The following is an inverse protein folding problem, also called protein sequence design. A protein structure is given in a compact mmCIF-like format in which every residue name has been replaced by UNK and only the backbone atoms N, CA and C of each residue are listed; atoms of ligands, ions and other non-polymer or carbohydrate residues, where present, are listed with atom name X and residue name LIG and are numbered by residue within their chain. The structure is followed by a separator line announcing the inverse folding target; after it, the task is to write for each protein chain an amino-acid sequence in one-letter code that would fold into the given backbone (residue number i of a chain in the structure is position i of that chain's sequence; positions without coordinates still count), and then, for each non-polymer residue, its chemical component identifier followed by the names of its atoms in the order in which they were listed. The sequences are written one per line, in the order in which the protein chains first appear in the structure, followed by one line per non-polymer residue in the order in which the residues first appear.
data_IF_619637282909
#
_entry.id   IF_619637282909
#
_cell.length_a   1.000
_cell.length_b   1.000
_cell.length_c   1.000
_cell.angle_alpha   90.00
_cell.angle_beta   90.00
_cell.angle_gamma   90.00
#
_symmetry.space_group_name_H-M   'P 1'
#
loop_
_entity.id
_entity.type
_entity.pdbx_description
1 polymer ?
#
# COMPACT_ATOMS: atom_id res chain seq x y z
N UNK A 1 -9.45 4.72 7.72
CA UNK A 1 -9.36 2.65 6.80
C UNK A 1 -9.25 2.20 7.87
N UNK A 2 -8.86 2.14 9.57
CA UNK A 2 -8.24 0.92 10.08
C UNK A 2 -8.77 0.93 11.20
N UNK A 3 -10.22 2.06 11.81
CA UNK A 3 -11.04 1.66 12.78
C UNK A 3 -12.52 0.62 12.66
N UNK A 4 -12.91 -0.20 13.18
CA UNK A 4 -14.70 -0.84 13.02
C UNK A 4 -13.80 -1.55 12.38
N UNK A 5 -12.90 -2.76 12.14
CA UNK A 5 -13.14 -3.70 11.72
C UNK A 5 -13.57 -5.14 12.84
N UNK A 6 -13.98 -6.05 11.40
CA UNK A 6 -14.60 -7.20 12.43
C UNK A 6 -13.59 -8.48 12.07
N UNK A 7 -13.02 -9.47 12.93
CA UNK A 7 -12.56 -10.35 12.32
C UNK A 7 -12.80 -11.90 12.93
N UNK A 8 -12.76 -13.17 12.13
CA UNK A 8 -13.27 -14.21 12.72
C UNK A 8 -12.37 -15.52 12.48
N UNK A 9 -12.05 -16.26 12.91
CA UNK A 9 -10.79 -17.67 12.67
C UNK A 9 -11.49 -18.82 12.70
N UNK A 10 -13.38 -18.61 12.59
CA UNK A 10 -13.89 -20.22 12.86
C UNK A 10 -14.87 -20.18 11.24
N UNK A 11 -13.86 -19.76 10.51
CA UNK A 11 -14.89 -19.96 9.06
C UNK A 11 -14.22 -20.76 8.43
N UNK A 12 -13.82 -21.97 9.24
CA UNK A 12 -12.29 -22.70 8.54
C UNK A 12 -12.54 -23.44 7.11
N UNK A 13 -13.76 -24.06 6.61
CA UNK A 13 -14.07 -24.59 5.19
C UNK A 13 -14.40 -23.52 4.28
N UNK A 14 -14.13 -21.73 4.37
CA UNK A 14 -15.01 -21.52 3.02
C UNK A 14 -13.93 -20.36 2.83
N UNK A 15 -13.18 -21.05 1.46
CA UNK A 15 -12.22 -20.55 0.73
C UNK A 15 -12.93 -19.13 -0.16
N UNK A 16 -14.41 -19.29 -0.22
CA UNK A 16 -15.08 -18.22 -0.80
C UNK A 16 -15.68 -17.65 -0.07
N UNK A 17 -16.30 -16.50 0.02
CA UNK A 17 -17.59 -15.33 0.81
C UNK A 17 -18.91 -16.93 0.86
N UNK A 18 -19.54 -16.90 2.22
CA UNK A 18 -20.25 -17.53 2.57
C UNK A 18 -21.98 -16.35 2.19
N UNK A 19 -23.08 -17.12 1.52
CA UNK A 19 -24.08 -15.99 1.39
C UNK A 19 -24.64 -15.92 2.72
N UNK A 20 -24.00 -16.05 3.86
CA UNK A 20 -24.90 -15.57 4.96
C UNK A 20 -23.91 -15.50 5.97
N UNK A 21 -23.36 -14.29 6.34
CA UNK A 21 -22.41 -13.78 7.40
C UNK A 21 -23.25 -13.72 8.93
N UNK A 22 -24.28 -14.68 9.20
CA UNK A 22 -25.96 -14.13 10.52
C UNK A 22 -24.76 -15.00 11.39
N UNK A 23 -24.15 -16.72 10.95
CA UNK A 23 -23.82 -17.76 11.41
C UNK A 23 -21.95 -17.73 12.10
N UNK A 24 -21.33 -16.78 11.44
CA UNK A 24 -20.23 -16.39 11.95
C UNK A 24 -20.11 -15.24 13.18
N UNK A 25 -19.30 -15.73 14.22
CA UNK A 25 -18.84 -14.92 15.17
C UNK A 25 -17.44 -14.21 14.81
N UNK A 26 -18.11 -12.68 14.85
CA UNK A 26 -16.99 -12.07 14.21
C UNK A 26 -16.50 -11.00 15.78
N UNK A 27 -15.26 -10.98 16.22
CA UNK A 27 -14.88 -9.99 16.62
C UNK A 27 -14.57 -8.56 16.40
N UNK A 28 -14.73 -7.50 17.01
CA UNK A 28 -14.44 -5.68 16.82
C UNK A 28 -12.69 -6.24 16.67
N UNK A 29 -12.28 -5.49 15.76
CA UNK A 29 -10.99 -5.07 15.69
C UNK A 29 -10.44 -3.70 15.02
N UNK A 30 -9.29 -2.53 15.29
CA UNK A 30 -8.72 -1.92 15.01
C UNK A 30 -7.36 -2.59 14.32
N UNK A 31 -7.11 -1.91 13.24
CA UNK A 31 -6.30 -2.19 12.43
C UNK A 31 -4.60 -1.14 12.82
N UNK A 32 -3.44 -1.54 12.97
CA UNK A 32 -3.38 -2.69 12.53
C UNK A 32 -3.00 -4.00 13.85
N UNK A 33 -3.79 -5.01 13.13
CA UNK A 33 -3.98 -6.26 14.37
C UNK A 33 -3.62 -7.53 13.72
N UNK A 34 -2.77 -8.37 14.82
CA UNK A 34 -2.09 -9.64 14.34
C UNK A 34 -3.02 -10.29 15.39
N UNK A 35 -3.42 -11.26 14.80
CA UNK A 35 -4.14 -12.28 15.58
C UNK A 35 -3.75 -13.42 15.83
N UNK A 36 -1.93 -13.34 16.03
CA UNK A 36 -1.27 -14.32 16.97
C UNK A 36 -1.33 -13.61 17.64
N UNK A 37 -2.12 -13.35 18.63
CA UNK A 37 -1.54 -13.19 20.07
C UNK A 37 -0.22 -13.33 21.35
N UNK A 38 0.50 -13.73 20.28
CA UNK A 38 1.76 -14.51 20.89
C UNK A 38 1.71 -15.10 22.47
N UNK A 39 0.70 -15.65 22.51
CA UNK A 39 0.62 -17.05 23.29
C UNK A 39 1.96 -18.06 23.87
N UNK A 40 2.87 -16.97 24.07
CA UNK A 40 4.37 -17.33 23.84
C UNK A 40 4.25 -18.89 24.24
N UNK A 41 5.35 -19.10 23.46
CA UNK A 41 6.42 -20.12 23.75
C UNK A 41 5.79 -21.56 23.76
N UNK A 42 4.40 -21.74 22.95
CA UNK A 42 4.53 -23.44 22.92
C UNK A 42 5.44 -24.00 22.62
N UNK A 43 5.97 -24.99 23.43
CA UNK A 43 7.32 -25.89 23.47
C UNK A 43 7.41 -26.56 22.03
N UNK A 44 7.04 -26.01 21.27
CA UNK A 44 6.90 -27.17 19.88
C UNK A 44 7.94 -26.74 18.87
N UNK A 45 8.12 -27.51 18.10
CA UNK A 45 9.39 -26.94 17.01
C UNK A 45 9.20 -26.07 15.87
N UNK A 46 7.69 -25.87 15.83
CA UNK A 46 7.04 -24.73 15.07
C UNK A 46 6.15 -24.56 16.29
N UNK A 47 6.69 -23.24 16.70
CA UNK A 47 5.34 -21.99 17.68
C UNK A 47 4.55 -21.75 17.07
N UNK A 48 4.50 -21.21 16.01
CA UNK A 48 3.75 -19.95 14.82
C UNK A 48 2.37 -20.34 14.97
N UNK A 49 1.06 -19.38 14.84
CA UNK A 49 -0.01 -19.84 14.65
C UNK A 49 -0.35 -19.95 13.78
N UNK A 50 -0.90 -21.25 12.30
CA UNK A 50 -1.59 -21.26 11.35
C UNK A 50 -2.74 -21.29 11.12
N UNK A 51 -3.13 -20.76 10.34
CA UNK A 51 -4.77 -20.68 9.67
C UNK A 51 -4.99 -19.27 9.14
N UNK A 52 -6.44 -19.21 8.99
CA UNK A 52 -7.50 -18.38 8.29
C UNK A 52 -8.01 -18.18 8.51
N UNK A 53 -8.17 -16.20 7.95
CA UNK A 53 -8.66 -15.73 9.07
C UNK A 53 -9.53 -14.58 8.05
N UNK A 54 -11.02 -14.82 8.11
CA UNK A 54 -11.44 -13.33 7.42
C UNK A 54 -11.78 -12.09 8.22
N UNK A 55 -11.28 -10.91 7.84
CA UNK A 55 -11.62 -9.47 8.62
C UNK A 55 -12.77 -9.45 7.50
N UNK A 56 -13.24 -8.58 7.98
CA UNK A 56 -14.52 -7.76 7.30
C UNK A 56 -14.83 -5.95 7.87
N UNK A 57 -15.12 -5.24 6.71
CA UNK A 57 -15.19 -4.11 6.66
C UNK A 57 -16.39 -3.01 6.19
N UNK A 58 -17.01 -2.77 6.75
CA UNK A 58 -18.62 -1.82 6.33
C UNK A 58 -17.68 -0.47 6.00
N UNK A 59 -17.89 0.44 4.69
CA UNK A 59 -17.59 1.31 4.28
C UNK A 59 -18.86 1.85 3.99
N UNK A 60 -19.50 3.18 4.22
CA UNK A 60 -19.87 4.39 3.91
C UNK A 60 -19.57 5.56 2.74
N UNK A 61 -19.19 5.38 1.89
CA UNK A 61 -18.49 6.87 0.88
C UNK A 61 -19.49 7.48 0.65
N UNK A 62 -19.75 8.61 0.61
CA UNK A 62 -20.67 9.94 0.14
C UNK A 62 -19.55 10.48 -0.87
N UNK A 63 -19.34 10.59 -1.72
CA UNK A 63 -18.30 11.33 -3.08
C UNK A 63 -18.72 11.10 -4.03
N UNK A 64 -19.17 12.41 -4.13
CA UNK A 64 -20.04 12.84 -5.45
C UNK A 64 -19.71 12.43 -6.88
N UNK A 65 -17.95 12.30 -6.86
CA UNK A 65 -17.10 12.57 -7.80
C UNK A 65 -17.05 11.14 -8.62
N UNK A 66 -17.73 11.23 -9.70
CA UNK A 66 -17.78 10.34 -10.62
C UNK A 66 -16.41 9.52 -11.66
N UNK A 67 -15.54 11.03 -10.99
CA UNK A 67 -14.09 10.92 -12.19
C UNK A 67 -12.79 10.40 -11.42
N UNK A 68 -12.86 10.15 -9.79
CA UNK A 68 -11.70 9.53 -9.23
C UNK A 68 -11.69 8.20 -9.45
N UNK A 69 -10.37 7.80 -9.41
CA UNK A 69 -9.68 6.52 -9.12
C UNK A 69 -9.91 6.50 -7.48
N UNK A 70 -10.59 4.93 -7.22
CA UNK A 70 -10.47 4.60 -6.04
C UNK A 70 -9.16 2.81 -5.64
N UNK A 71 -8.36 3.42 -5.06
CA UNK A 71 -7.47 2.15 -4.78
C UNK A 71 -7.70 1.96 -3.73
N UNK A 72 -7.13 0.47 -2.75
CA UNK A 72 -7.25 -0.20 -1.91
C UNK A 72 -5.69 -0.56 -1.93
N UNK A 73 -5.27 0.24 -0.76
CA UNK A 73 -3.92 0.00 -0.29
C UNK A 73 -3.38 -0.79 0.83
N UNK A 74 -2.51 -1.95 0.74
CA UNK A 74 -2.32 -2.67 2.12
C UNK A 74 -1.03 -2.80 2.21
N UNK A 75 -0.77 -2.49 3.41
CA UNK A 75 1.01 -2.29 3.77
C UNK A 75 1.76 -3.50 4.18
N UNK A 76 0.67 -4.85 4.25
CA UNK A 76 1.02 -6.33 4.91
C UNK A 76 -0.20 -6.37 5.17
N UNK A 77 -0.40 -7.85 4.76
CA UNK A 77 -1.36 -9.01 4.99
C UNK A 77 -0.24 -10.36 5.50
N UNK A 78 -0.10 -11.26 6.31
CA UNK A 78 0.48 -12.01 6.45
C UNK A 78 -0.77 -13.35 6.48
N UNK A 79 -0.17 -14.28 5.37
CA UNK A 79 0.86 -14.39 4.13
C UNK A 79 0.24 -14.06 2.61
N UNK A 80 -1.03 -14.79 2.70
CA UNK A 80 -1.72 -14.22 1.71
C UNK A 80 -2.65 -13.71 1.92
N UNK A 81 -3.34 -13.12 0.42
CA UNK A 81 -4.17 -11.88 1.44
C UNK A 81 -5.59 -12.46 -0.19
N UNK A 82 -6.81 -12.36 -0.31
CA UNK A 82 -7.90 -12.32 -1.27
C UNK A 82 -8.87 -11.62 -0.79
N UNK A 83 -8.88 -10.42 -1.52
CA UNK A 83 -10.14 -9.45 -1.10
C UNK A 83 -11.16 -9.50 -1.63
N UNK A 84 -12.00 -9.17 -1.61
CA UNK A 84 -13.72 -8.86 -1.63
C UNK A 84 -14.16 -7.73 -1.83
N UNK A 85 -14.91 -7.17 -2.33
CA UNK A 85 -15.38 -6.27 -2.16
C UNK A 85 -16.52 -6.50 -3.17
N UNK A 86 -18.00 -6.11 -1.97
CA UNK A 86 -19.36 -5.90 -2.56
C UNK A 86 -19.70 -7.79 -2.88
N UNK A 87 -19.58 -8.46 -2.51
CA UNK A 87 -19.17 -9.96 -3.02
C UNK A 87 -18.39 -10.50 -4.35
N UNK A 88 -17.80 -9.76 -4.95
CA UNK A 88 -16.80 -9.87 -5.94
C UNK A 88 -15.22 -10.06 -5.35
N UNK A 89 -14.63 -11.04 -5.73
CA UNK A 89 -13.12 -10.82 -6.01
C UNK A 89 -12.48 -9.95 -6.58
N UNK A 90 -11.50 -8.84 -5.91
CA UNK A 90 -11.07 -7.09 -6.67
C UNK A 90 -9.84 -7.56 -6.68
N UNK A 91 -9.19 -8.61 -6.12
CA UNK A 91 -7.35 -9.08 -5.98
C UNK A 91 -6.88 -9.88 -4.97
N UNK A 92 -5.74 -10.72 -5.38
CA UNK A 92 -4.95 -11.01 -4.26
C UNK A 92 -3.32 -11.18 -4.81
N UNK A 93 -3.19 -11.60 -3.68
CA UNK A 93 -1.31 -11.09 -2.78
C UNK A 93 -0.66 -12.04 -1.98
N UNK A 94 0.42 -12.68 -2.64
CA UNK A 94 1.04 -13.65 -2.01
C UNK A 94 2.29 -12.77 -2.17
N UNK A 95 3.06 -12.98 -0.52
CA UNK A 95 4.28 -12.21 0.28
C UNK A 95 3.22 -11.47 1.23
N UNK A 96 4.04 -11.86 2.68
CA UNK A 96 3.19 -11.29 3.93
C UNK A 96 3.90 -10.01 4.18
N UNK A 97 4.95 -9.88 3.51
CA UNK A 97 5.79 -8.11 3.83
C UNK A 97 5.72 -7.19 3.28
N UNK A 98 5.28 -7.69 2.00
CA UNK A 98 5.53 -6.49 0.55
C UNK A 98 4.11 -5.73 0.63
N UNK A 99 4.02 -4.75 0.45
CA UNK A 99 2.57 -3.94 0.60
C UNK A 99 1.93 -4.06 -1.34
N UNK A 100 1.12 -4.18 -0.86
CA UNK A 100 -0.19 -4.08 -2.74
C UNK A 100 -0.80 -3.81 -2.54
N UNK A 101 -1.21 -2.89 -4.00
CA UNK A 101 -2.36 -2.04 -4.26
C UNK A 101 -3.55 -2.70 -5.29
N UNK A 102 -4.74 -2.23 -4.97
CA UNK A 102 -5.57 -2.74 -5.70
C UNK A 102 -6.76 -2.05 -6.26
N UNK A 103 -6.37 -1.61 -7.78
CA UNK A 103 -7.91 -0.70 -8.56
C UNK A 103 -9.17 -1.01 -8.41
N UNK A 104 -10.01 -0.54 -7.65
CA UNK A 104 -11.37 -0.70 -7.28
C UNK A 104 -11.87 0.53 -7.48
N UNK A 105 -11.83 1.14 -8.76
CA UNK A 105 -12.52 2.00 -9.63
C UNK A 105 -13.92 1.18 -9.85
N UNK A 106 -14.97 2.01 -9.65
CA UNK A 106 -16.40 1.26 -10.29
C UNK A 106 -16.57 0.33 -9.71
N UNK A 107 -16.32 -0.23 -8.88
CA UNK A 107 -16.46 -1.34 -7.93
C UNK A 107 -16.99 -0.93 -6.36
N UNK A 108 -16.63 0.24 -5.92
CA UNK A 108 -17.66 0.87 -5.00
C UNK A 108 -18.74 1.64 -5.27
N UNK A 109 -19.64 1.90 -4.15
CA UNK A 109 -20.80 2.35 -4.39
C UNK A 109 -20.27 3.91 -3.46
N UNK A 110 -21.02 4.95 -4.28
CA UNK A 110 -20.21 6.34 -3.59
C UNK A 110 -21.22 6.81 -2.94
N UNK A 111 -22.76 6.35 -3.50
CA UNK A 111 -23.91 7.33 -2.99
C UNK A 111 -24.18 7.22 -1.60
N UNK A 112 -23.45 7.03 -0.61
CA UNK A 112 -23.87 6.72 1.15
C UNK A 112 -24.31 5.01 1.01
N UNK A 113 -24.41 4.48 0.34
CA UNK A 113 -24.93 2.53 -0.08
C UNK A 113 -23.64 2.07 1.01
N UNK A 114 -23.78 1.27 1.96
CA UNK A 114 -22.89 0.76 2.28
C UNK A 114 -22.26 -0.21 1.49
N UNK A 115 -20.84 -0.21 1.32
CA UNK A 115 -19.96 -1.35 0.63
C UNK A 115 -19.46 -2.02 1.77
N UNK A 116 -19.20 -3.26 1.60
CA UNK A 116 -18.75 -4.68 2.49
C UNK A 116 -17.05 -5.01 1.81
N UNK A 117 -16.67 -4.46 2.73
CA UNK A 117 -15.01 -4.93 2.23
C UNK A 117 -14.79 -6.18 3.12
N UNK A 118 -14.04 -7.36 2.37
CA UNK A 118 -14.48 -8.35 3.16
C UNK A 118 -12.03 -8.98 2.55
N UNK A 119 -11.34 -9.45 3.74
CA UNK A 119 -10.04 -9.70 3.43
C UNK A 119 -9.90 -11.35 4.06
N UNK A 120 -9.93 -12.08 3.45
CA UNK A 120 -9.26 -13.66 3.58
C UNK A 120 -8.10 -13.68 3.28
N UNK A 121 -6.94 -13.68 5.12
CA UNK A 121 -5.65 -13.74 5.08
C UNK A 121 -5.52 -15.28 5.80
N UNK A 122 -4.28 -15.86 4.68
CA UNK A 122 -4.16 -17.46 4.91
C UNK A 122 -2.56 -17.32 5.25
N UNK A 123 -2.63 -18.21 6.40
CA UNK A 123 -1.17 -18.06 7.04
C UNK A 123 -1.24 -19.86 7.37
N UNK A 124 -0.87 -20.90 6.11
CA UNK A 124 -0.53 -22.41 5.96
C UNK A 124 0.63 -22.35 6.32
N UNK A 125 0.72 -24.31 7.65
CA UNK A 125 1.63 -24.23 7.78
C UNK A 125 3.23 -24.55 6.18
N UNK A 126 3.85 -24.68 6.60
CA UNK A 126 4.96 -25.11 5.21
C UNK A 126 4.99 -24.81 4.29
N UNK A 127 4.77 -22.76 4.09
CA UNK A 127 4.73 -22.61 2.92
C UNK A 127 6.07 -22.22 2.38
N UNK A 128 6.09 -23.04 1.16
CA UNK A 128 7.70 -22.92 0.29
C UNK A 128 7.62 -22.19 -1.30
N UNK A 129 6.61 -21.90 -1.69
CA UNK A 129 6.04 -20.58 -2.82
C UNK A 129 6.33 -18.85 -2.55
N UNK A 130 6.53 -19.14 -1.21
CA UNK A 130 7.37 -18.00 -0.67
C UNK A 130 8.23 -17.27 -0.11
N UNK A 131 9.47 -16.71 -0.35
CA UNK A 131 10.49 -16.55 0.35
C UNK A 131 10.34 -16.13 2.02
N UNK A 132 11.07 -16.60 2.73
CA UNK A 132 10.81 -16.17 4.21
C UNK A 132 9.84 -16.06 5.01
N UNK A 133 8.56 -16.56 4.28
CA UNK A 133 7.62 -17.19 5.04
C UNK A 133 6.99 -17.90 6.01
N UNK A 134 7.79 -18.98 6.35
CA UNK A 134 7.30 -19.63 7.60
C UNK A 134 9.04 -20.50 8.12
N UNK A 135 9.66 -18.97 8.56
CA UNK A 135 11.40 -19.83 9.25
C UNK A 135 11.28 -20.72 10.29
N UNK A 136 9.51 -20.89 10.81
CA UNK A 136 10.06 -21.66 11.80
C UNK A 136 9.44 -23.23 11.30
N UNK A 137 9.00 -23.63 9.97
CA UNK A 137 8.39 -24.20 8.97
C UNK A 137 9.94 -24.73 8.21
N UNK A 138 11.09 -24.31 8.42
CA UNK A 138 12.13 -24.82 7.50
C UNK A 138 12.69 -25.44 8.79
N UNK A 139 13.12 -26.68 7.57
CA UNK A 139 14.09 -27.87 8.32
C UNK A 139 15.42 -27.46 8.63
N UNK A 140 15.94 -26.61 8.24
CA UNK A 140 17.16 -25.91 7.56
C UNK A 140 17.80 -25.20 9.09
N UNK A 141 18.43 -26.32 10.51
CA UNK A 141 19.14 -25.86 11.38
C UNK A 141 19.92 -24.39 11.40
N UNK A 142 19.57 -23.73 12.58
CA UNK A 142 19.67 -22.08 12.88
C UNK A 142 18.95 -21.20 11.98
N UNK A 143 17.45 -21.90 11.71
CA UNK A 143 16.92 -20.64 10.57
C UNK A 143 16.13 -20.29 11.73
N UNK A 144 15.77 -19.58 13.39
CA UNK A 144 15.21 -19.82 14.18
C UNK A 144 14.20 -18.44 13.60
N UNK A 145 13.46 -18.05 12.86
CA UNK A 145 12.80 -16.98 12.34
C UNK A 145 11.78 -16.56 13.29
N UNK A 146 12.15 -15.26 14.13
CA UNK A 146 10.83 -14.37 15.00
C UNK A 146 9.91 -14.71 14.79
N UNK A 147 8.81 -13.82 15.68
CA UNK A 147 7.14 -14.37 16.09
C UNK A 147 6.99 -13.61 14.32
N UNK A 148 6.15 -14.33 13.44
CA UNK A 148 5.63 -13.80 12.73
C UNK A 148 3.78 -13.16 12.66
N UNK A 149 4.00 -11.79 12.05
CA UNK A 149 2.65 -11.51 12.11
C UNK A 149 1.53 -11.95 11.78
N UNK A 150 0.55 -12.43 11.79
CA UNK A 150 -0.63 -13.52 11.60
C UNK A 150 -2.03 -12.37 11.30
N UNK A 151 -2.73 -12.19 9.83
CA UNK A 151 -3.48 -11.24 9.42
C UNK A 151 -2.97 -9.83 8.75
N UNK A 152 -3.97 -9.18 9.07
CA UNK A 152 -3.88 -7.31 8.64
C UNK A 152 -2.72 -6.75 9.47
N UNK A 153 -1.39 -6.76 9.76
CA UNK A 153 -1.06 -6.62 10.45
C UNK A 153 -0.02 -4.92 10.27
N UNK A 154 -0.56 -4.44 9.06
CA UNK A 154 0.03 -3.24 8.81
C UNK A 154 -1.19 -2.56 8.24
N UNK A 155 -1.60 -0.73 8.18
CA UNK A 155 -2.40 -0.55 7.81
C UNK A 155 -3.19 -0.84 6.58
N UNK A 156 -4.25 -0.37 6.42
CA UNK A 156 -5.05 -0.43 4.66
C UNK A 156 -5.28 1.36 4.64
N UNK A 157 -4.95 1.49 3.80
CA UNK A 157 -5.80 3.19 2.89
C UNK A 157 -6.22 2.69 2.23
N UNK A 158 -7.67 3.52 2.03
CA UNK A 158 -8.37 3.93 0.56
C UNK A 158 -8.00 5.24 -0.15
N UNK A 159 -7.18 5.06 -0.73
CA UNK A 159 -6.72 6.04 -2.02
C UNK A 159 -7.65 6.35 -2.81
N UNK A 160 -8.24 7.81 -2.58
CA UNK A 160 -8.66 8.91 -3.77
C UNK A 160 -7.98 9.58 -4.85
N UNK A 161 -7.88 9.09 -6.28
CA UNK A 161 -6.91 10.22 -6.75
C UNK A 161 -7.29 10.70 -8.12
N UNK A 162 -6.91 11.20 -8.61
CA UNK A 162 -7.54 11.54 -10.08
C UNK A 162 -6.96 10.13 -10.78
N UNK A 163 -7.70 10.32 -12.53
CA UNK A 163 -6.84 9.62 -13.46
C UNK A 163 -5.73 9.69 -13.77
N UNK A 164 -4.95 10.15 -13.79
CA UNK A 164 -3.58 10.05 -13.85
C UNK A 164 -2.68 10.61 -11.79
N UNK A 165 -1.98 9.37 -11.85
CA UNK A 165 -1.59 9.41 -10.75
C UNK A 165 -0.11 9.03 -10.93
N UNK A 166 0.70 9.72 -9.72
CA UNK A 166 2.20 9.06 -9.03
C UNK A 166 1.92 7.31 -9.03
N UNK A 167 2.80 6.62 -9.70
CA UNK A 167 2.21 5.17 -9.41
C UNK A 167 3.53 4.88 -7.90
N UNK A 168 2.58 3.63 -6.94
CA UNK A 168 3.38 3.49 -5.52
C UNK A 168 5.01 3.02 -5.42
N UNK A 169 5.80 3.94 -4.73
CA UNK A 169 6.93 3.51 -5.42
C UNK A 169 7.59 4.07 -6.97
N UNK A 170 6.89 5.17 -7.27
CA UNK A 170 7.44 6.21 -8.36
C UNK A 170 8.16 6.74 -8.28
N UNK A 171 8.71 7.44 -7.07
CA UNK A 171 9.64 8.36 -7.21
C UNK A 171 10.72 7.77 -6.45
N UNK A 172 11.64 8.02 -7.66
CA UNK A 172 13.23 7.53 -6.99
C UNK A 172 13.97 8.83 -7.13
N UNK A 173 14.37 9.79 -6.22
CA UNK A 173 16.02 10.25 -5.88
C UNK A 173 16.82 9.99 -5.86
N UNK A 174 18.02 10.62 -6.26
CA UNK A 174 19.25 10.65 -5.57
C UNK A 174 20.25 11.88 -5.76
N UNK A 175 21.28 11.88 -5.33
CA UNK A 175 22.12 13.46 -5.24
C UNK A 175 23.74 12.70 -5.21
N UNK A 176 24.11 13.78 -6.08
CA UNK A 176 26.23 13.88 -6.07
C UNK A 176 25.94 14.87 -5.58
N UNK A 177 26.79 14.92 -4.24
CA UNK A 177 27.11 15.59 -3.51
C UNK A 177 28.35 16.25 -4.09
N UNK A 178 29.04 17.17 -3.95
CA UNK A 178 30.06 18.05 -4.30
C UNK A 178 30.59 19.61 -3.92
N UNK A 179 31.39 19.36 -2.65
CA UNK A 179 32.31 19.94 -1.67
C UNK A 179 30.82 21.10 -1.33
N UNK A 180 30.46 22.16 -2.15
CA UNK A 180 29.52 23.50 -2.09
C UNK A 180 28.00 23.24 -2.43
N UNK A 181 27.47 22.05 -2.87
CA UNK A 181 26.53 21.63 -3.88
C UNK A 181 26.00 20.22 -3.66
N UNK A 182 24.99 19.96 -4.22
CA UNK A 182 24.36 18.64 -4.69
C UNK A 182 23.65 18.72 -5.72
N UNK A 183 24.05 17.87 -6.73
CA UNK A 183 23.47 17.69 -7.97
C UNK A 183 22.03 16.52 -8.03
N UNK A 184 20.92 17.32 -8.11
CA UNK A 184 19.70 16.14 -7.92
C UNK A 184 19.75 15.59 -9.03
N UNK A 185 18.83 14.22 -8.96
CA UNK A 185 18.44 13.46 -9.90
C UNK A 185 16.84 12.94 -9.79
N UNK A 186 16.11 13.19 -10.00
CA UNK A 186 14.38 12.43 -9.63
C UNK A 186 13.90 11.84 -10.66
N UNK A 187 13.42 10.14 -10.83
CA UNK A 187 12.25 9.90 -11.81
C UNK A 187 11.51 9.66 -11.14
N UNK A 188 10.47 10.61 -12.19
CA UNK A 188 8.82 10.57 -11.75
C UNK A 188 8.22 9.08 -12.28
N UNK A 189 7.73 8.24 -11.68
CA UNK A 189 6.74 7.18 -12.82
C UNK A 189 5.31 7.84 -12.80
N UNK A 190 4.35 8.13 -13.83
CA UNK A 190 3.27 8.20 -13.64
C UNK A 190 2.56 7.37 -14.63
N UNK A 191 1.34 7.60 -14.24
CA UNK A 191 0.07 6.64 -15.18
C UNK A 191 -0.96 7.24 -15.11
N UNK A 192 -1.52 6.85 -16.86
CA UNK A 192 -2.19 7.50 -16.96
C UNK A 192 -3.85 6.17 -17.35
N UNK A 193 -4.97 6.62 -15.83
CA UNK A 193 -5.92 5.66 -15.68
C UNK A 193 -7.13 5.47 -17.06
N UNK A 194 -7.39 6.49 -17.40
CA UNK A 194 -8.28 7.37 -18.45
C UNK A 194 -7.53 6.84 -20.10
N UNK A 195 -9.01 6.60 -20.62
CA UNK A 195 -9.41 6.52 -22.09
C UNK A 195 -8.40 7.62 -22.87
N UNK A 196 -8.26 8.17 -22.41
CA UNK A 196 -8.05 10.01 -23.17
C UNK A 196 -6.37 10.42 -23.05
N UNK A 197 -5.95 10.92 -23.77
CA UNK A 197 -4.36 11.64 -23.77
C UNK A 197 -4.70 12.98 -22.85
N UNK A 198 -4.07 12.44 -21.56
CA UNK A 198 -3.36 13.65 -20.45
C UNK A 198 -2.50 14.52 -20.77
N UNK A 199 -2.29 15.74 -20.80
CA UNK A 199 -1.56 16.70 -20.87
C UNK A 199 -0.99 16.83 -19.04
N UNK A 200 -0.33 16.83 -18.39
CA UNK A 200 0.44 17.23 -17.07
C UNK A 200 1.64 18.04 -16.98
N UNK A 201 1.53 18.25 -15.87
CA UNK A 201 2.56 19.71 -15.35
C UNK A 201 2.80 18.91 -14.09
N UNK A 202 4.27 18.48 -13.89
CA UNK A 202 5.21 17.85 -13.16
C UNK A 202 6.08 19.05 -12.01
N UNK A 203 5.64 18.88 -10.57
CA UNK A 203 6.55 19.74 -10.46
C UNK A 203 6.90 18.99 -8.97
N UNK A 204 8.84 19.20 -8.87
CA UNK A 204 9.56 18.53 -8.17
C UNK A 204 9.99 19.71 -7.14
N UNK A 205 9.54 19.80 -5.87
CA UNK A 205 9.77 21.31 -4.78
C UNK A 205 10.67 20.49 -3.46
N UNK A 206 12.21 20.97 -3.89
CA UNK A 206 12.50 20.39 -2.47
C UNK A 206 12.07 21.67 -1.55
N UNK A 207 11.71 21.11 -0.38
CA UNK A 207 11.63 22.18 0.70
C UNK A 207 12.90 21.49 1.76
N UNK A 208 13.36 22.89 2.83
CA UNK A 208 13.55 22.66 4.20
C UNK A 208 12.88 21.54 5.31
N UNK A 209 13.52 22.19 6.80
CA UNK A 209 12.63 21.26 7.45
C UNK A 209 12.33 22.29 8.03
N UNK A 210 11.86 23.74 7.51
CA UNK A 210 10.66 24.56 7.85
C UNK A 210 9.78 24.56 7.13
N UNK A 211 10.10 23.78 5.96
CA UNK A 211 9.22 23.89 4.90
C UNK A 211 9.26 24.86 4.15
N UNK A 212 10.44 25.61 3.74
CA UNK A 212 10.45 26.92 2.92
C UNK A 212 11.26 26.12 1.55
N UNK A 213 10.45 26.44 0.58
CA UNK A 213 10.85 26.24 -0.62
C UNK A 213 12.43 26.63 -1.44
N UNK A 214 13.19 25.57 -1.51
CA UNK A 214 14.53 25.60 -1.66
C UNK A 214 14.68 25.80 -2.95
N UNK A 215 14.13 24.33 -3.98
CA UNK A 215 14.24 24.45 -5.04
C UNK A 215 12.58 24.13 -5.81
N UNK A 216 12.93 24.60 -7.14
CA UNK A 216 11.45 23.87 -7.94
C UNK A 216 12.04 23.46 -9.26
N UNK A 217 11.64 22.53 -9.84
CA UNK A 217 11.34 22.23 -10.99
C UNK A 217 10.16 21.50 -11.78
N UNK A 218 9.83 22.04 -13.10
CA UNK A 218 8.70 21.64 -13.31
C UNK A 218 9.23 20.88 -14.95
N UNK A 219 8.62 20.45 -15.01
CA UNK A 219 8.46 19.43 -16.85
C UNK A 219 6.86 19.20 -16.70
N UNK A 220 6.56 19.52 -18.28
CA UNK A 220 5.35 19.37 -18.98
C UNK A 220 5.67 18.07 -19.95
N UNK A 221 4.33 16.89 -19.44
CA UNK A 221 4.35 15.34 -20.67
C UNK A 221 2.99 15.68 -21.02
N UNK A 222 2.67 14.63 -21.91
CA UNK A 222 1.86 14.27 -22.71
C UNK A 222 1.83 12.91 -22.32
N UNK A 223 1.00 12.45 -21.41
CA UNK A 223 0.46 10.98 -21.15
C UNK A 223 -0.38 10.19 -22.16
N UNK A 224 -0.09 9.02 -23.32
CA UNK A 224 -1.05 8.76 -23.76
C UNK A 224 -1.78 8.21 -22.91
N UNK A 225 -3.52 7.86 -23.84
CA UNK A 225 -4.58 6.52 -22.99
C UNK A 225 -4.04 5.56 -22.27
N UNK A 226 -3.99 5.19 -21.43
CA UNK A 226 -3.59 3.91 -20.46
C UNK A 226 -2.15 4.15 -20.17
N UNK A 227 -1.33 4.92 -20.62
CA UNK A 227 0.20 4.96 -20.88
C UNK A 227 0.98 4.33 -19.57
N UNK A 228 2.04 4.08 -18.85
CA UNK A 228 2.59 4.25 -17.53
C UNK A 228 4.18 4.86 -17.89
N UNK A 229 4.33 6.13 -17.80
CA UNK A 229 6.13 6.98 -18.21
C UNK A 229 6.81 6.68 -16.47
N UNK A 230 7.91 6.74 -16.97
CA UNK A 230 9.23 7.09 -16.20
C UNK A 230 9.49 8.43 -16.81
N UNK A 231 9.94 9.79 -15.80
CA UNK A 231 10.51 10.99 -16.26
C UNK A 231 11.30 11.26 -15.25
N UNK A 232 13.25 11.78 -16.17
CA UNK A 232 13.72 11.63 -15.08
C UNK A 232 13.77 13.06 -15.26
N UNK A 233 14.13 13.94 -14.32
CA UNK A 233 14.43 15.65 -13.90
C UNK A 233 15.67 15.61 -13.43
N UNK A 234 16.87 15.48 -14.29
CA UNK A 234 18.13 15.45 -13.77
C UNK A 234 19.03 17.08 -13.86
N UNK A 235 20.24 16.92 -13.06
CA UNK A 235 21.31 18.36 -13.27
C UNK A 235 20.48 19.29 -12.72
N UNK A 236 19.36 19.17 -11.49
CA UNK A 236 19.36 19.69 -9.97
C UNK A 236 19.95 20.49 -9.38
N UNK A 237 20.53 21.68 -9.72
CA UNK A 237 21.76 22.34 -8.78
C UNK A 237 21.21 22.53 -7.26
N UNK A 238 21.77 22.18 -5.98
CA UNK A 238 21.59 23.03 -4.86
C UNK A 238 22.58 23.76 -4.47
N UNK A 239 22.92 25.00 -3.80
CA UNK A 239 24.06 25.25 -3.09
C UNK A 239 23.84 25.27 -1.86
N UNK A 240 24.96 24.61 -1.32
CA UNK A 240 25.52 24.69 0.37
C UNK A 240 24.21 23.71 1.03
N UNK A 241 23.94 22.70 0.16
CA UNK A 241 23.12 22.20 0.88
C UNK A 241 23.46 21.57 2.46
N UNK A 242 22.42 21.47 2.89
CA UNK A 242 22.46 20.86 4.41
C UNK A 242 22.14 19.40 4.22
N UNK A 243 23.29 18.76 4.32
CA UNK A 243 23.43 17.08 4.22
C UNK A 243 23.27 16.62 5.59
N UNK A 244 22.66 15.31 5.26
CA UNK A 244 21.90 14.06 6.32
C UNK A 244 23.26 13.50 6.82
N UNK A 245 22.95 13.80 7.99
CA UNK A 245 23.96 13.05 9.03
C UNK A 245 23.26 12.34 10.18
N UNK A 246 23.80 11.07 10.96
CA UNK A 246 23.15 10.86 12.27
C UNK A 246 22.68 11.26 13.07
N UNK A 247 23.39 12.82 13.22
CA UNK A 247 22.87 13.56 14.18
C UNK A 247 22.61 14.81 13.53
N UNK A 248 21.64 15.00 12.15
CA UNK A 248 20.70 16.65 12.02
C UNK A 248 19.99 15.79 10.95
N UNK A 249 18.77 15.93 11.43
CA UNK A 249 17.63 15.67 10.52
C UNK A 249 17.33 17.50 9.94
N UNK A 250 16.09 16.69 8.65
CA UNK A 250 16.37 16.56 7.36
C UNK A 250 15.99 17.62 6.56
N UNK A 251 16.77 18.16 5.18
CA UNK A 251 16.09 17.97 3.70
C UNK A 251 14.96 17.31 3.16
N UNK A 252 13.59 17.81 3.02
CA UNK A 252 12.79 17.23 2.95
C UNK A 252 11.98 17.24 1.11
N UNK A 253 12.51 16.36 0.58
CA UNK A 253 11.33 16.65 -1.16
C UNK A 253 10.19 16.45 -0.89
N UNK A 254 9.04 17.57 -1.29
CA UNK A 254 7.85 17.41 -1.37
C UNK A 254 7.50 17.50 -2.61
N UNK A 255 7.05 16.40 -3.15
CA UNK A 255 6.58 16.53 -5.01
C UNK A 255 4.85 16.96 -5.21
N UNK A 256 4.80 17.65 -5.79
CA UNK A 256 3.46 18.04 -6.41
C UNK A 256 2.81 17.64 -7.75
N UNK A 257 2.05 16.45 -8.02
CA UNK A 257 1.81 16.63 -8.86
C UNK A 257 0.40 17.37 -9.47
N UNK A 258 0.55 18.67 -10.32
CA UNK A 258 0.03 19.64 -10.67
C UNK A 258 -0.88 18.66 -11.85
N UNK A 259 -2.48 18.49 -12.24
CA UNK A 259 -3.22 18.20 -13.01
C UNK A 259 -3.91 19.60 -13.71
N UNK A 260 -3.54 20.11 -14.68
CA UNK A 260 -3.83 20.98 -15.82
C UNK A 260 -4.87 20.25 -16.28
N UNK A 261 -6.07 20.28 -16.11
CA UNK A 261 -7.09 20.10 -16.80
C UNK A 261 -7.62 20.61 -18.12
N UNK A 262 -7.21 20.22 -19.62
CA UNK A 262 -7.27 20.83 -20.66
C UNK A 262 -8.38 20.31 -21.18
N UNK A 263 -9.69 21.47 -21.19
CA UNK A 263 -10.72 21.40 -21.76
C UNK A 263 -10.61 20.96 -23.15
#
# INVERSE_FOLDING_TARGET
MNNDWAYSTGINNLKSFPPNTSDYYFTKVNLPHNADAYDGYRRLLHGNKHGDIWYRKILKLTQPNKSRRNFLYFEGVGSYAKIYLNGSLVGEHAGGRTTFTIDVTGKLKTNGTANELLVFASHPANIKDLPWVCGGCSDERGFSEGSQPMGIFRPVHLIVTNDVRIEPFGIHAWADVQNDKAILSINTTLKNYSLQNRKVEIINRLVDAAGKNIKEVTIQQILKAKDSITILQNNITVHNPNLWSVVKILTCIKLFLLLKKII
#
